data_IF_340769474489
#
_entry.id   IF_340769474489
#
_cell.length_a   1.000
_cell.length_b   1.000
_cell.length_c   1.000
_cell.angle_alpha   90.00
_cell.angle_beta   90.00
_cell.angle_gamma   90.00
#
_symmetry.space_group_name_H-M   'P 1'
#
loop_
_entity.id
_entity.type
_entity.pdbx_description
1 polymer ?
#
# COMPACT_ATOMS: atom_id res chain seq x y z
N UNK A 1 12.37 -4.26 -4.86
CA UNK A 1 12.53 -3.68 -3.18
C UNK A 1 11.05 -4.58 -3.35
N UNK A 2 9.92 -3.84 -3.60
CA UNK A 2 8.41 -4.41 -3.25
C UNK A 2 8.04 -5.42 -3.12
N UNK A 3 9.09 -6.83 -3.76
CA UNK A 3 8.46 -7.91 -3.72
C UNK A 3 8.87 -8.48 -2.09
N UNK A 4 10.12 -8.53 -1.70
CA UNK A 4 10.94 -8.66 -0.16
C UNK A 4 9.46 -8.14 0.46
N UNK A 5 9.22 -7.05 0.78
CA UNK A 5 8.32 -6.71 1.86
C UNK A 5 6.41 -7.18 1.60
N UNK A 6 6.14 -7.16 0.71
CA UNK A 6 4.70 -7.61 -0.09
C UNK A 6 4.56 -8.76 -0.68
N UNK A 7 5.56 -9.54 -0.78
CA UNK A 7 5.46 -10.77 -1.64
C UNK A 7 4.25 -11.85 -1.03
N UNK A 8 4.31 -11.68 0.19
CA UNK A 8 3.38 -13.11 1.05
C UNK A 8 2.29 -12.43 1.44
N UNK A 9 1.53 -11.12 0.99
CA UNK A 9 0.75 -10.70 1.61
C UNK A 9 -0.64 -11.39 0.78
N UNK A 10 -1.49 -11.69 2.46
CA UNK A 10 -2.41 -12.99 2.09
C UNK A 10 -4.01 -11.88 1.99
N UNK A 11 -4.31 -11.36 0.55
CA UNK A 11 -5.14 -10.74 0.27
C UNK A 11 -6.22 -11.48 -0.33
N UNK A 12 -6.33 -12.95 -0.62
CA UNK A 12 -7.63 -13.66 -0.74
C UNK A 12 -7.33 -14.38 -2.18
N UNK A 13 -6.18 -13.61 -2.98
CA UNK A 13 -6.37 -13.79 -4.27
C UNK A 13 -5.09 -13.47 -4.83
N UNK A 14 -4.22 -14.47 -5.45
CA UNK A 14 -2.80 -14.14 -5.50
C UNK A 14 -2.70 -13.05 -6.59
N UNK A 15 -3.55 -12.50 -7.76
CA UNK A 15 -3.66 -11.47 -8.57
C UNK A 15 -3.64 -9.86 -8.01
N UNK A 16 -4.01 -9.99 -6.55
CA UNK A 16 -4.01 -8.80 -5.48
C UNK A 16 -2.65 -8.93 -5.43
N UNK A 17 -2.05 -9.59 -4.88
CA UNK A 17 -0.62 -9.77 -4.08
C UNK A 17 0.06 -9.05 -5.14
N UNK A 18 0.06 -10.07 -6.16
CA UNK A 18 0.95 -8.85 -7.40
C UNK A 18 1.03 -7.66 -7.77
N UNK A 19 0.10 -7.08 -7.65
CA UNK A 19 -0.95 -6.01 -8.27
C UNK A 19 -0.07 -5.24 -7.02
N UNK A 20 -0.43 -5.63 -5.46
CA UNK A 20 -0.11 -4.54 -4.52
C UNK A 20 1.76 -4.61 -4.27
N UNK A 21 2.49 -5.79 -4.83
CA UNK A 21 3.78 -5.52 -5.43
C UNK A 21 4.77 -4.64 -6.63
N UNK A 22 3.16 -4.63 -7.40
CA UNK A 22 3.94 -3.92 -8.59
C UNK A 22 3.19 -2.37 -8.00
N UNK A 23 2.42 -2.21 -7.51
CA UNK A 23 1.92 -0.54 -7.12
C UNK A 23 3.01 0.01 -6.15
N UNK A 24 3.40 -0.78 -4.99
CA UNK A 24 4.71 -0.46 -4.00
C UNK A 24 5.94 -0.45 -4.68
N UNK A 25 6.11 -1.02 -6.13
CA UNK A 25 7.44 -0.73 -6.97
C UNK A 25 7.71 0.62 -7.59
N UNK A 26 6.23 0.73 -8.49
CA UNK A 26 6.07 2.06 -8.80
C UNK A 26 6.11 3.48 -7.69
N UNK A 27 5.30 3.16 -6.35
CA UNK A 27 5.20 4.01 -5.51
C UNK A 27 6.54 4.63 -4.82
N UNK A 28 7.29 3.85 -4.59
CA UNK A 28 9.08 3.58 -4.34
C UNK A 28 9.86 4.21 -4.71
N UNK A 29 9.77 4.15 -6.60
CA UNK A 29 10.42 4.33 -7.57
C UNK A 29 10.20 6.16 -7.95
N UNK A 30 9.23 6.31 -7.29
CA UNK A 30 8.40 7.81 -7.84
C UNK A 30 7.89 8.57 -6.23
N UNK A 31 8.93 8.96 -5.47
CA UNK A 31 8.48 8.98 -4.10
C UNK A 31 7.85 10.35 -4.17
N UNK A 32 7.09 10.65 -3.90
CA UNK A 32 6.23 11.95 -3.66
C UNK A 32 5.66 12.55 -4.74
N UNK A 33 5.54 11.76 -5.81
CA UNK A 33 4.91 11.87 -6.94
C UNK A 33 3.58 11.21 -7.01
N UNK A 34 2.52 11.97 -7.68
CA UNK A 34 0.74 10.90 -7.74
C UNK A 34 0.97 9.71 -8.45
N UNK A 35 -0.29 9.46 -7.95
CA UNK A 35 -0.48 8.08 -8.63
C UNK A 35 -0.35 7.71 -10.47
N UNK A 36 -1.20 8.86 -10.76
CA UNK A 36 -1.17 9.33 -12.17
C UNK A 36 0.48 9.38 -12.81
N UNK A 37 1.13 10.24 -12.14
CA UNK A 37 2.29 10.59 -12.61
C UNK A 37 3.81 9.21 -12.38
N UNK A 38 3.25 8.50 -11.86
CA UNK A 38 4.10 7.26 -11.18
C UNK A 38 3.91 5.79 -12.23
N UNK A 39 2.46 6.09 -12.29
CA UNK A 39 2.02 4.79 -13.01
C UNK A 39 2.33 4.81 -14.93
N UNK A 40 2.77 6.15 -15.29
CA UNK A 40 3.54 5.98 -16.49
C UNK A 40 2.15 5.44 -17.31
N UNK A 41 1.88 4.72 -17.44
CA UNK A 41 0.59 4.08 -18.59
C UNK A 41 -0.78 3.94 -18.08
N UNK A 42 -1.75 4.58 -18.86
CA UNK A 42 -3.43 4.02 -18.90
C UNK A 42 -3.59 2.85 -17.80
N UNK A 43 -3.68 1.89 -18.40
CA UNK A 43 -3.83 0.16 -17.76
C UNK A 43 -3.05 0.31 -16.30
N UNK A 44 -2.34 1.01 -16.06
CA UNK A 44 -1.18 0.89 -14.62
C UNK A 44 -2.09 1.76 -13.94
N UNK A 45 -2.42 3.13 -14.18
CA UNK A 45 -2.99 4.01 -13.29
C UNK A 45 -4.91 3.42 -12.98
N UNK A 46 -5.02 2.93 -13.77
CA UNK A 46 -6.62 2.04 -13.70
C UNK A 46 -6.41 1.26 -12.76
N UNK A 47 -5.50 -0.01 -13.07
CA UNK A 47 -5.02 -0.76 -12.39
C UNK A 47 -5.07 -0.23 -10.69
N UNK A 48 -4.04 0.24 -10.50
CA UNK A 48 -3.46 1.23 -9.28
C UNK A 48 -4.88 1.85 -8.13
N UNK A 49 -5.56 2.64 -9.39
CA UNK A 49 -7.08 3.28 -8.84
C UNK A 49 -8.26 2.38 -8.18
N UNK A 50 -8.25 1.04 -9.45
CA UNK A 50 -9.24 -0.24 -8.73
C UNK A 50 -8.92 -0.63 -7.58
N UNK A 51 -7.53 -1.26 -7.72
CA UNK A 51 -6.51 -1.76 -6.30
C UNK A 51 -7.10 -0.87 -5.11
N UNK A 52 -6.53 0.26 -5.32
CA UNK A 52 -7.20 1.34 -3.82
C UNK A 52 -8.54 1.46 -3.63
N UNK A 53 -9.15 0.87 -4.52
CA UNK A 53 -10.78 1.04 -4.08
C UNK A 53 -11.35 -0.08 -3.74
N UNK A 54 -10.50 -1.16 -4.19
CA UNK A 54 -11.21 -2.75 -3.98
C UNK A 54 -11.59 -3.13 -2.22
N UNK A 55 -12.70 -3.50 -2.26
CA UNK A 55 -13.74 -3.44 -1.37
C UNK A 55 -13.10 -4.58 -0.35
N UNK A 56 -12.59 -5.57 -1.32
CA UNK A 56 -12.58 -7.33 -1.02
C UNK A 56 -10.69 -6.73 -0.27
N UNK A 57 -10.62 -5.70 -0.09
CA UNK A 57 -8.70 -5.98 0.14
C UNK A 57 -8.54 -5.08 1.82
N UNK A 58 -8.55 -5.50 2.41
CA UNK A 58 -7.80 -5.20 4.12
C UNK A 58 -6.62 -4.27 4.25
N UNK A 59 -6.64 -2.89 4.07
CA UNK A 59 -5.94 -2.11 4.72
C UNK A 59 -4.52 -3.05 5.76
N UNK A 60 -5.34 -3.50 7.01
CA UNK A 60 -4.39 -4.55 7.82
C UNK A 60 -3.95 -5.52 7.64
N UNK A 61 -4.25 -6.33 6.30
CA UNK A 61 -3.47 -7.57 5.81
C UNK A 61 -2.18 -6.67 4.74
N UNK A 62 -2.11 -5.71 4.80
CA UNK A 62 -0.89 -4.72 3.69
C UNK A 62 -0.11 -4.52 5.06
N UNK A 63 -0.54 -4.37 5.82
CA UNK A 63 0.15 -3.55 7.03
C UNK A 63 1.15 -4.95 8.00
N UNK A 64 0.41 -5.69 8.17
CA UNK A 64 1.06 -7.34 8.37
C UNK A 64 1.62 -7.71 7.66
N UNK A 65 1.88 -7.93 6.05
CA UNK A 65 2.48 -8.27 5.89
C UNK A 65 3.82 -7.67 5.54
N UNK A 66 4.19 -6.51 5.42
CA UNK A 66 4.53 -5.41 5.77
C UNK A 66 5.83 -5.71 7.22
N UNK A 67 4.84 -5.81 8.04
CA UNK A 67 5.85 -6.03 9.28
C UNK A 67 6.13 -7.26 9.64
N UNK A 68 5.32 -8.46 8.80
CA UNK A 68 5.94 -10.13 8.99
C UNK A 68 7.21 -10.16 7.87
N UNK A 69 7.35 -9.07 6.97
CA UNK A 69 8.85 -9.37 6.22
C UNK A 69 9.83 -8.89 6.77
N UNK A 70 9.30 -8.56 8.41
CA UNK A 70 10.65 -7.56 8.88
C UNK A 70 11.17 -8.87 9.96
N UNK A 71 10.11 -9.63 10.62
CA UNK A 71 10.51 -10.78 11.56
C UNK A 71 11.55 -11.00 11.10
N UNK A 72 12.26 -12.40 9.85
CA UNK A 72 13.15 -13.10 9.93
C UNK A 72 14.56 -12.21 10.33
N UNK A 73 14.42 -10.87 10.10
CA UNK A 73 15.64 -9.98 10.41
C UNK A 73 15.44 -9.53 11.84
N UNK A 74 14.33 -9.66 12.17
CA UNK A 74 13.94 -9.47 13.74
C UNK A 74 14.18 -10.55 15.04
N UNK A 75 14.17 -11.76 13.98
CA UNK A 75 14.53 -13.14 15.41
C UNK A 75 16.24 -13.22 15.14
N UNK A 76 17.00 -12.44 14.34
CA UNK A 76 18.28 -12.58 14.37
C UNK A 76 19.02 -11.75 15.13
N UNK A 77 18.25 -10.61 15.35
CA UNK A 77 18.60 -9.43 16.39
C UNK A 77 18.40 -9.51 17.73
N UNK A 78 19.32 -9.77 18.56
CA UNK A 78 19.59 -9.69 20.01
C UNK A 78 19.00 -8.81 21.56
N UNK A 79 18.77 -7.50 20.39
CA UNK A 79 18.19 -6.65 20.96
C UNK A 79 17.19 -5.47 20.10
N UNK A 80 16.08 -5.39 20.14
CA UNK A 80 15.59 -4.36 19.55
C UNK A 80 15.04 -3.04 19.86
N UNK A 81 14.68 -2.14 19.91
CA UNK A 81 14.39 -1.03 20.24
C UNK A 81 12.67 -0.50 19.58
N UNK A 82 11.95 -0.46 20.17
CA UNK A 82 10.21 -0.17 19.51
C UNK A 82 10.01 1.41 19.93
N UNK A 83 10.22 1.87 18.90
CA UNK A 83 9.95 3.70 18.92
C UNK A 83 8.16 3.60 18.94
N UNK A 84 7.56 4.03 19.52
CA UNK A 84 6.34 4.27 19.59
C UNK A 84 6.11 5.66 19.92
N UNK A 85 5.39 6.39 18.96
CA UNK A 85 4.49 7.35 18.91
C UNK A 85 3.40 7.52 18.11
N UNK A 86 2.59 9.01 18.03
CA UNK A 86 1.14 8.72 17.74
C UNK A 86 1.11 10.11 16.93
N UNK A 87 0.70 10.22 15.49
CA UNK A 87 0.27 10.89 14.37
C UNK A 87 -0.56 10.92 13.96
N UNK A 88 -1.56 12.02 13.67
CA UNK A 88 -2.38 12.27 12.65
C UNK A 88 -2.52 12.64 11.21
N UNK A 89 -3.64 11.78 10.62
CA UNK A 89 -3.32 12.07 9.04
C UNK A 89 -4.78 12.88 8.61
N UNK A 90 -4.72 14.33 8.81
CA UNK A 90 -5.61 15.33 8.45
C UNK A 90 -6.02 15.38 7.26
N UNK A 91 -6.96 15.06 6.69
CA UNK A 91 -7.36 15.69 5.43
C UNK A 91 -8.66 16.63 5.33
N UNK A 92 -8.51 17.61 4.21
CA UNK A 92 -9.71 18.74 4.08
C UNK A 92 -10.10 18.57 2.45
N UNK A 93 -10.64 18.07 1.94
CA UNK A 93 -11.16 18.09 0.77
C UNK A 93 -13.35 17.86 1.02
N UNK A 94 -13.18 19.23 -0.11
CA UNK A 94 -14.82 19.72 -0.10
C UNK A 94 -15.30 18.26 -1.06
N UNK A 95 -16.38 17.56 -0.44
CA UNK A 95 -17.74 16.98 -0.85
C UNK A 95 -18.81 17.84 -0.88
N UNK A 96 -18.75 18.74 -1.84
CA UNK A 96 -20.17 19.09 -2.70
C UNK A 96 -20.80 17.91 -3.45
N UNK A 97 -21.30 17.27 -2.68
CA UNK A 97 -22.45 16.70 -3.06
C UNK A 97 -23.85 17.47 -4.03
N UNK A 98 -24.19 17.59 -4.98
CA UNK A 98 -25.04 18.17 -5.80
C UNK A 98 -26.15 17.11 -6.03
N UNK A 99 -26.93 17.51 -5.14
CA UNK A 99 -28.47 16.98 -5.41
C UNK A 99 -28.98 16.95 -6.60
N UNK A 100 -28.92 15.78 -7.02
CA UNK A 100 -29.37 15.23 -8.51
C UNK A 100 -30.91 15.68 -8.51
N UNK A 101 -31.61 16.90 -9.45
CA UNK A 101 -32.92 17.33 -9.56
C UNK A 101 -33.78 16.31 -10.09
#
# INVERSE_FOLDING_TARGET
MGSNIFGNAKLGDERRTKRLVKISHLMANNTGSSIVKASGTQASIEGAYRFLRNDNIDANDIAIAGFSSLLPELELSNKILALEDTSTLSYRHNVTCFPRL
#
